data_IF_546537407404
#
_entry.id   IF_546537407404
#
_cell.length_a   1.000
_cell.length_b   1.000
_cell.length_c   1.000
_cell.angle_alpha   90.00
_cell.angle_beta   90.00
_cell.angle_gamma   90.00
#
_symmetry.space_group_name_H-M   'P 1'
#
loop_
_entity.id
_entity.type
_entity.pdbx_description
1 polymer ?
#
# COMPACT_ATOMS: atom_id res chain seq x y z
N UNK A 1 -65.72 39.85 32.64
CA UNK A 1 -65.10 38.59 33.08
C UNK A 1 -64.12 38.04 32.16
N UNK A 2 -62.41 37.85 32.60
CA UNK A 2 -61.62 38.04 31.63
C UNK A 2 -61.36 36.25 31.86
N UNK A 3 -61.11 36.11 30.40
CA UNK A 3 -60.23 34.70 29.82
C UNK A 3 -58.61 34.97 29.86
N UNK A 4 -58.03 34.40 30.94
CA UNK A 4 -56.54 34.12 30.42
C UNK A 4 -56.43 33.67 29.04
N UNK A 5 -55.60 33.68 28.15
CA UNK A 5 -54.65 32.83 27.24
C UNK A 5 -53.61 32.69 27.92
N UNK A 6 -53.15 31.75 28.13
CA UNK A 6 -51.87 31.00 28.27
C UNK A 6 -51.51 30.20 27.28
N UNK A 7 -50.19 30.97 27.03
CA UNK A 7 -49.01 30.46 25.76
C UNK A 7 -48.00 29.22 26.30
N UNK A 8 -48.39 28.19 25.37
CA UNK A 8 -47.56 27.33 25.17
C UNK A 8 -46.58 27.80 24.73
N UNK A 9 -45.75 27.73 25.12
CA UNK A 9 -44.13 28.02 24.21
C UNK A 9 -43.27 26.26 24.46
N UNK A 10 -43.47 25.86 23.14
CA UNK A 10 -43.08 24.64 22.69
C UNK A 10 -41.52 24.88 22.69
N UNK A 11 -40.69 24.73 23.25
CA UNK A 11 -39.66 24.58 23.22
C UNK A 11 -38.77 23.63 22.60
N UNK A 12 -38.61 23.65 21.35
CA UNK A 12 -37.86 23.11 20.33
C UNK A 12 -36.47 22.71 20.84
N UNK A 13 -35.92 21.70 21.88
CA UNK A 13 -35.06 21.17 21.95
C UNK A 13 -34.32 20.36 20.53
N UNK A 14 -33.87 21.18 19.91
CA UNK A 14 -32.48 21.06 18.75
C UNK A 14 -31.54 20.08 19.34
N UNK A 15 -31.25 19.11 19.04
CA UNK A 15 -30.44 17.90 19.84
C UNK A 15 -29.27 18.57 18.37
N UNK A 16 -28.47 19.45 18.63
CA UNK A 16 -27.19 19.55 17.91
C UNK A 16 -26.38 18.40 18.34
N UNK A 17 -26.46 17.39 17.67
CA UNK A 17 -24.81 16.29 18.15
C UNK A 17 -24.41 16.88 17.56
N UNK A 18 -23.28 17.38 18.47
CA UNK A 18 -21.91 17.59 17.92
C UNK A 18 -20.75 16.69 17.98
N UNK A 19 -20.97 16.27 16.57
CA UNK A 19 -19.65 15.54 16.20
C UNK A 19 -18.59 16.23 17.01
N UNK A 20 -18.11 15.26 18.21
CA UNK A 20 -16.77 15.98 18.47
C UNK A 20 -15.67 15.92 17.01
N UNK A 21 -15.66 17.09 16.74
CA UNK A 21 -14.28 17.18 15.38
C UNK A 21 -12.92 17.45 16.13
N UNK A 22 -12.19 16.07 16.29
CA UNK A 22 -10.86 16.15 16.43
C UNK A 22 -10.41 17.42 15.78
N UNK A 23 -10.08 18.06 16.83
CA UNK A 23 -9.23 19.55 16.21
C UNK A 23 -7.57 19.03 16.30
N UNK A 24 -6.38 18.97 15.55
CA UNK A 24 -5.32 18.87 16.05
C UNK A 24 -4.61 20.33 15.42
N UNK A 25 -3.67 21.18 16.82
CA UNK A 25 -3.20 22.09 16.23
C UNK A 25 -2.01 21.69 15.50
N UNK A 26 -1.58 21.73 13.98
CA UNK A 26 -0.35 21.65 13.81
C UNK A 26 1.01 22.52 14.39
N UNK A 27 2.14 22.45 14.84
CA UNK A 27 3.03 23.30 15.03
C UNK A 27 2.94 25.03 13.84
N UNK A 28 2.17 24.74 13.35
CA UNK A 28 1.63 25.62 11.74
C UNK A 28 0.92 26.83 12.34
N UNK A 29 -0.11 26.17 13.43
CA UNK A 29 -1.49 27.16 13.75
C UNK A 29 -1.93 26.80 12.83
N UNK A 30 -2.33 25.76 12.05
CA UNK A 30 -3.24 25.34 11.12
C UNK A 30 -4.28 23.94 11.78
N UNK A 31 -6.00 24.34 12.49
CA UNK A 31 -6.73 23.90 12.25
C UNK A 31 -7.36 22.55 11.82
N UNK A 32 -6.22 21.59 11.77
CA UNK A 32 -7.21 20.67 11.37
C UNK A 32 -8.33 19.64 11.41
N UNK A 33 -9.06 19.79 10.49
CA UNK A 33 -10.38 19.35 10.21
C UNK A 33 -10.97 17.94 9.93
N UNK A 34 -10.92 17.22 10.85
CA UNK A 34 -11.23 15.30 10.18
C UNK A 34 -12.35 15.20 11.04
N UNK A 35 -12.82 14.38 10.37
CA UNK A 35 -13.10 13.96 9.03
C UNK A 35 -14.04 14.67 7.79
N UNK A 36 -13.01 15.96 7.96
CA UNK A 36 -14.11 16.95 6.90
C UNK A 36 -13.19 16.83 5.36
N UNK A 37 -13.95 17.69 4.44
CA UNK A 37 -13.17 17.53 2.87
C UNK A 37 -13.19 19.36 3.44
N UNK A 38 -11.84 19.82 2.40
CA UNK A 38 -11.51 21.40 2.74
C UNK A 38 -11.27 22.10 1.47
N UNK A 39 -11.93 23.02 0.82
CA UNK A 39 -11.27 23.31 -0.45
C UNK A 39 -9.97 23.77 -0.73
N UNK A 40 -8.55 24.31 0.71
CA UNK A 40 -7.73 24.30 0.17
C UNK A 40 -6.89 23.07 0.70
N UNK A 41 -5.35 22.89 0.60
CA UNK A 41 -4.29 21.81 1.16
C UNK A 41 -4.26 21.95 2.09
N UNK A 42 -4.25 21.35 3.30
CA UNK A 42 -4.06 21.29 4.33
C UNK A 42 -2.16 21.73 4.90
N UNK A 43 -2.10 22.41 5.38
CA UNK A 43 -0.90 23.03 5.14
C UNK A 43 0.06 21.98 6.77
N UNK A 44 0.18 20.46 6.43
CA UNK A 44 0.61 19.24 7.03
C UNK A 44 0.91 18.73 6.44
N UNK A 45 2.57 18.26 7.24
CA UNK A 45 2.83 17.05 6.50
C UNK A 45 1.61 15.22 6.23
N UNK A 46 2.25 14.99 5.03
CA UNK A 46 1.79 13.51 4.44
C UNK A 46 2.66 12.40 4.78
N UNK A 47 2.95 11.15 5.31
CA UNK A 47 2.28 11.00 6.62
C UNK A 47 1.96 12.04 7.45
N UNK A 48 1.72 12.17 8.17
CA UNK A 48 1.19 12.80 9.42
C UNK A 48 0.38 12.41 10.77
N UNK A 49 1.38 12.66 12.23
CA UNK A 49 0.55 11.76 13.17
C UNK A 49 0.04 12.92 14.06
N UNK A 50 -1.14 12.57 14.73
CA UNK A 50 -2.01 13.08 15.64
C UNK A 50 -1.84 13.01 17.18
N UNK A 51 -1.86 14.11 17.57
CA UNK A 51 -2.04 13.65 19.13
C UNK A 51 -2.17 12.71 19.94
N UNK A 52 -3.74 12.33 19.49
CA UNK A 52 -3.90 10.61 19.89
C UNK A 52 -3.06 9.19 19.41
N UNK A 53 -1.96 9.65 18.62
CA UNK A 53 -1.67 8.70 17.61
C UNK A 53 -1.89 8.47 16.29
N UNK A 54 -2.97 8.67 16.04
CA UNK A 54 -3.42 8.46 14.85
C UNK A 54 -2.53 8.74 13.73
N UNK A 55 -2.49 8.32 12.57
CA UNK A 55 -1.65 8.20 11.33
C UNK A 55 -2.57 8.72 10.58
N UNK A 56 -2.54 10.28 9.43
CA UNK A 56 -3.57 10.29 8.72
C UNK A 56 -2.65 10.88 7.31
N UNK A 57 -3.19 11.02 6.15
CA UNK A 57 -2.67 11.05 5.04
C UNK A 57 -3.80 12.38 4.44
N UNK A 58 -2.81 13.12 3.14
CA UNK A 58 -3.88 13.83 2.73
C UNK A 58 -3.58 13.68 1.42
N UNK A 59 -4.94 13.85 0.73
CA UNK A 59 -5.41 13.65 -0.43
C UNK A 59 -6.15 14.32 -1.46
N UNK A 60 -6.24 14.78 -2.73
CA UNK A 60 -6.79 15.40 -3.74
C UNK A 60 -7.60 14.43 -4.02
N UNK A 61 -9.43 14.77 -3.64
CA UNK A 61 -10.51 14.18 -4.37
C UNK A 61 -10.38 15.09 -6.43
N UNK A 62 -11.23 14.16 -6.98
CA UNK A 62 -11.89 14.66 -8.25
C UNK A 62 -12.66 16.07 -7.99
N UNK A 63 -13.52 15.35 -6.87
CA UNK A 63 -14.39 17.17 -6.73
C UNK A 63 -13.54 18.32 -6.41
N UNK A 64 -12.38 18.46 -6.14
CA UNK A 64 -11.20 19.42 -6.13
C UNK A 64 -10.77 19.79 -5.03
N UNK A 65 -11.14 19.15 -3.72
CA UNK A 65 -11.46 19.44 -2.51
C UNK A 65 -10.39 18.33 -2.10
N UNK A 66 -9.70 19.09 -1.07
CA UNK A 66 -8.79 18.24 -0.32
C UNK A 66 -9.45 17.38 0.87
N UNK A 67 -8.99 16.06 1.25
CA UNK A 67 -9.61 15.27 2.52
C UNK A 67 -8.55 15.15 3.24
N UNK A 68 -8.18 14.45 4.42
CA UNK A 68 -7.44 14.27 5.54
C UNK A 68 -7.91 12.93 6.15
N UNK A 69 -7.23 12.00 6.07
CA UNK A 69 -7.88 10.55 5.97
C UNK A 69 -7.16 9.37 7.09
N UNK A 70 -7.43 9.37 8.01
CA UNK A 70 -6.77 7.80 8.62
C UNK A 70 -6.09 7.23 8.11
N UNK A 71 -5.50 6.28 8.46
CA UNK A 71 -4.87 5.35 8.09
C UNK A 71 -4.16 4.26 9.09
N UNK A 72 -4.33 3.04 8.81
CA UNK A 72 -4.46 1.72 9.45
C UNK A 72 -3.13 2.11 10.40
N UNK A 73 -2.26 1.56 11.47
CA UNK A 73 -1.45 1.36 12.15
C UNK A 73 -0.88 0.30 12.08
N UNK A 74 0.45 0.38 11.38
CA UNK A 74 1.30 -1.03 11.70
C UNK A 74 0.84 -2.90 12.30
N UNK A 75 0.70 -2.26 13.61
CA UNK A 75 0.40 -3.17 14.78
C UNK A 75 -1.12 -3.06 14.88
N UNK A 76 -1.72 -2.51 14.14
CA UNK A 76 -3.29 -2.75 14.19
C UNK A 76 -4.36 -3.67 13.74
N UNK A 77 -4.96 -4.37 13.95
CA UNK A 77 -6.20 -5.18 13.31
C UNK A 77 -6.32 -4.51 11.51
N UNK A 78 -6.39 -5.30 10.74
CA UNK A 78 -6.44 -5.36 9.40
C UNK A 78 -7.68 -5.63 9.25
N UNK A 79 -8.20 -4.41 8.87
CA UNK A 79 -9.79 -4.42 8.56
C UNK A 79 -9.57 -4.59 6.95
N UNK A 80 -9.84 -5.92 6.13
CA UNK A 80 -10.05 -6.14 5.10
C UNK A 80 -11.64 -6.39 4.69
N UNK A 81 -11.68 -5.38 3.37
CA UNK A 81 -13.72 -5.01 2.82
C UNK A 81 -14.19 -6.18 2.83
N UNK A 82 -12.97 -7.87 2.08
CA UNK A 82 -14.26 -9.04 1.87
C UNK A 82 -13.04 -9.81 2.71
N UNK A 83 -14.30 -10.14 3.83
CA UNK A 83 -13.79 -11.58 4.68
C UNK A 83 -13.84 -12.84 4.10
N UNK A 84 -13.96 -13.59 5.12
CA UNK A 84 -14.53 -15.11 5.04
C UNK A 84 -15.30 -15.13 4.05
N UNK A 85 -14.89 -15.59 2.60
CA UNK A 85 -16.04 -16.19 1.47
C UNK A 85 -17.47 -16.27 2.26
N UNK A 86 -18.34 -15.43 2.12
CA UNK A 86 -20.01 -15.73 2.51
C UNK A 86 -20.33 -15.13 4.02
N UNK A 87 -19.39 -14.30 4.46
CA UNK A 87 -20.18 -13.57 5.66
C UNK A 87 -20.35 -12.13 5.34
N UNK A 88 -20.09 -11.35 3.75
CA UNK A 88 -20.04 -10.10 3.81
C UNK A 88 -19.82 -9.07 5.16
N UNK A 89 -18.91 -9.48 5.95
CA UNK A 89 -17.72 -8.47 6.86
C UNK A 89 -16.74 -9.32 6.25
N UNK A 90 -15.56 -7.74 6.66
CA UNK A 90 -14.10 -7.66 6.70
C UNK A 90 -13.61 -8.54 7.91
N UNK A 91 -12.94 -9.45 7.39
CA UNK A 91 -11.86 -9.46 7.95
C UNK A 91 -11.02 -8.81 8.89
N UNK A 92 -11.09 -9.02 10.07
CA UNK A 92 -9.79 -8.61 11.30
C UNK A 92 -9.02 -9.09 11.30
N UNK A 93 -7.56 -8.49 10.72
CA UNK A 93 -6.42 -9.44 10.77
C UNK A 93 -5.11 -8.95 12.17
N UNK A 94 -4.67 -9.94 12.75
CA UNK A 94 -3.49 -9.07 13.45
C UNK A 94 -2.83 -9.35 12.58
N UNK A 95 -1.91 -8.23 12.04
CA UNK A 95 -0.93 -7.87 11.02
C UNK A 95 0.57 -8.86 11.95
N UNK A 96 0.67 -8.65 13.13
CA UNK A 96 1.99 -8.87 14.25
C UNK A 96 1.85 -10.21 13.69
N UNK A 97 0.61 -11.19 14.12
CA UNK A 97 1.05 -12.87 14.00
C UNK A 97 1.27 -13.16 12.61
N UNK A 98 2.34 -13.25 12.67
CA UNK A 98 2.79 -14.26 11.05
C UNK A 98 3.69 -15.26 11.54
N UNK A 99 3.91 -16.09 10.70
CA UNK A 99 4.55 -17.54 10.93
C UNK A 99 6.20 -17.47 10.99
N UNK A 100 6.96 -16.06 10.50
CA UNK A 100 8.20 -15.95 10.77
C UNK A 100 8.61 -15.05 11.72
N UNK A 101 9.53 -15.74 12.55
CA UNK A 101 9.52 -15.04 14.05
C UNK A 101 10.47 -13.88 13.72
N UNK A 102 11.08 -13.90 12.73
CA UNK A 102 12.78 -13.34 12.42
C UNK A 102 11.88 -11.98 11.61
N UNK A 103 11.25 -12.15 10.64
CA UNK A 103 10.15 -10.79 10.06
C UNK A 103 9.31 -10.22 10.91
N UNK A 104 8.71 -11.26 11.75
CA UNK A 104 7.61 -10.26 12.92
C UNK A 104 9.07 -9.35 14.13
N UNK A 105 10.10 -10.12 14.13
CA UNK A 105 11.04 -8.86 15.05
C UNK A 105 11.48 -8.01 14.52
N UNK A 106 12.49 -8.15 13.34
CA UNK A 106 13.35 -7.54 12.49
C UNK A 106 12.32 -6.71 11.27
N UNK A 107 11.57 -7.16 10.42
CA UNK A 107 10.98 -6.39 10.07
C UNK A 107 11.92 -7.38 8.27
N UNK A 108 12.54 -8.24 8.60
CA UNK A 108 13.27 -8.56 7.47
C UNK A 108 13.50 -10.13 7.97
N UNK A 109 13.93 -11.23 7.05
CA UNK A 109 13.66 -12.69 7.08
C UNK A 109 15.24 -12.85 7.12
N UNK A 110 15.36 -13.99 7.83
CA UNK A 110 17.24 -15.04 8.17
C UNK A 110 16.56 -15.61 6.89
N UNK A 111 17.76 -15.59 6.04
CA UNK A 111 18.06 -16.71 4.68
C UNK A 111 18.19 -17.90 5.28
N UNK A 112 18.57 -18.17 6.48
CA UNK A 112 18.91 -19.48 7.18
C UNK A 112 17.29 -20.09 7.76
N UNK A 113 17.00 -18.87 8.17
CA UNK A 113 14.96 -19.29 8.72
C UNK A 113 14.06 -19.83 7.08
N UNK A 114 14.28 -19.34 6.13
CA UNK A 114 13.58 -19.45 5.26
C UNK A 114 14.10 -21.34 4.51
N UNK A 115 15.52 -21.17 4.42
CA UNK A 115 15.63 -22.18 4.18
C UNK A 115 15.10 -23.87 4.86
N UNK A 116 14.86 -22.83 5.92
CA UNK A 116 14.45 -24.21 7.33
C UNK A 116 12.87 -24.69 7.04
N UNK A 117 12.02 -23.57 6.27
CA UNK A 117 10.75 -23.05 6.67
C UNK A 117 10.11 -24.40 5.56
N UNK A 118 9.50 -25.18 6.38
CA UNK A 118 8.56 -26.39 5.60
C UNK A 118 7.33 -25.90 5.27
N UNK A 119 6.54 -25.05 6.41
CA UNK A 119 5.34 -24.96 5.94
C UNK A 119 5.02 -23.57 6.35
N UNK A 120 4.21 -22.66 5.88
CA UNK A 120 3.55 -20.90 6.07
C UNK A 120 2.65 -21.17 6.28
N UNK A 121 1.88 -20.94 7.43
CA UNK A 121 0.36 -20.65 8.20
C UNK A 121 -0.23 -22.31 8.38
N UNK A 122 1.11 -23.13 8.65
CA UNK A 122 0.62 -24.75 8.42
C UNK A 122 0.22 -25.39 7.10
N UNK A 123 0.55 -24.71 5.64
CA UNK A 123 0.83 -25.17 4.59
C UNK A 123 1.77 -25.15 3.76
N UNK A 124 2.41 -26.47 3.63
CA UNK A 124 3.57 -27.05 2.96
C UNK A 124 3.87 -25.90 2.42
N UNK A 125 5.32 -25.64 2.14
CA UNK A 125 5.67 -24.82 1.20
C UNK A 125 6.16 -25.49 0.10
N UNK A 126 5.86 -26.46 -0.32
CA UNK A 126 5.90 -27.25 -2.13
C UNK A 126 4.03 -26.77 -2.43
N UNK A 127 3.34 -27.05 -1.73
CA UNK A 127 1.71 -26.51 -1.92
C UNK A 127 1.86 -25.26 -2.37
N UNK A 128 2.23 -24.56 -1.25
CA UNK A 128 1.94 -23.23 -1.49
C UNK A 128 2.52 -22.52 -3.29
N UNK A 129 3.88 -23.20 -3.31
CA UNK A 129 4.21 -22.80 -4.46
C UNK A 129 3.80 -23.64 -5.40
N UNK A 130 3.23 -25.21 -5.72
CA UNK A 130 2.11 -25.25 -6.91
C UNK A 130 1.23 -24.30 -6.75
N UNK A 131 0.14 -23.98 -5.76
CA UNK A 131 -0.87 -23.39 -6.28
C UNK A 131 -0.52 -21.69 -6.43
N UNK A 132 0.40 -21.15 -6.56
CA UNK A 132 1.05 -19.98 -6.45
C UNK A 132 1.26 -20.01 -7.66
N UNK A 133 1.59 -20.73 -8.77
CA UNK A 133 1.92 -20.95 -10.19
C UNK A 133 0.85 -20.56 -11.21
N UNK A 134 1.10 -19.99 -12.35
CA UNK A 134 -0.01 -19.85 -13.10
C UNK A 134 -1.33 -20.82 -13.48
N UNK A 135 -2.23 -20.63 -13.89
CA UNK A 135 -3.80 -22.03 -13.91
C UNK A 135 -3.66 -22.18 -12.72
N UNK A 136 -3.29 -22.03 -11.35
CA UNK A 136 -3.50 -22.92 -10.47
C UNK A 136 -4.62 -22.33 -9.70
N UNK A 137 -4.35 -21.32 -8.80
CA UNK A 137 -5.06 -20.24 -7.94
C UNK A 137 -5.76 -19.36 -8.99
N UNK A 138 -4.81 -18.60 -9.74
CA UNK A 138 -5.47 -17.57 -10.97
C UNK A 138 -4.77 -17.67 -11.89
N UNK A 139 -5.71 -17.07 -13.54
CA UNK A 139 -4.93 -17.09 -14.74
C UNK A 139 -3.15 -16.86 -14.92
N UNK A 140 -3.19 -15.67 -14.09
CA UNK A 140 -1.82 -15.07 -14.03
C UNK A 140 -0.36 -15.93 -13.19
N UNK A 141 -0.96 -16.35 -12.21
CA UNK A 141 -0.57 -16.62 -10.68
C UNK A 141 -0.16 -15.46 -10.22
N UNK A 142 0.45 -15.72 -8.61
CA UNK A 142 1.19 -15.54 -7.83
C UNK A 142 2.84 -15.38 -8.14
N UNK A 143 3.18 -16.11 -9.29
CA UNK A 143 4.86 -16.54 -8.86
C UNK A 143 4.87 -16.88 -10.57
N UNK A 144 5.77 -17.10 -11.21
CA UNK A 144 6.05 -17.71 -12.11
C UNK A 144 6.05 -18.97 -12.54
N UNK A 145 6.07 -19.67 -13.41
CA UNK A 145 6.01 -20.89 -13.84
C UNK A 145 6.82 -21.95 -13.16
N UNK A 146 8.14 -20.98 -13.15
CA UNK A 146 9.68 -22.24 -12.48
C UNK A 146 10.26 -21.31 -11.50
N UNK A 147 8.95 -20.64 -10.76
CA UNK A 147 9.67 -19.89 -9.47
C UNK A 147 8.82 -20.95 -8.55
N UNK A 148 9.60 -20.86 -6.95
CA UNK A 148 9.27 -20.99 -6.19
C UNK A 148 9.38 -20.35 -4.53
N UNK A 149 8.39 -20.43 -3.83
CA UNK A 149 7.77 -19.52 -2.54
C UNK A 149 9.30 -19.03 -2.11
N UNK A 150 9.53 -20.31 -1.51
CA UNK A 150 11.25 -19.71 -0.60
C UNK A 150 12.37 -19.15 -1.67
N UNK A 151 13.09 -19.26 -2.76
CA UNK A 151 13.50 -18.33 -3.46
C UNK A 151 13.07 -16.76 -3.79
N UNK A 152 11.52 -16.58 -4.14
CA UNK A 152 10.64 -15.60 -4.24
C UNK A 152 11.15 -14.96 -2.73
N UNK A 153 10.58 -15.51 -1.71
CA UNK A 153 11.05 -14.45 -0.16
C UNK A 153 12.39 -14.11 -0.11
N UNK A 154 13.19 -14.82 -0.23
CA UNK A 154 14.66 -14.34 -0.72
C UNK A 154 15.12 -13.33 -1.37
N UNK A 155 15.02 -13.60 -2.50
CA UNK A 155 14.92 -12.59 -3.65
C UNK A 155 14.40 -11.04 -3.19
N UNK A 156 13.61 -11.07 -3.09
CA UNK A 156 12.81 -9.92 -2.74
C UNK A 156 13.20 -9.28 -1.34
N UNK A 157 13.76 -10.32 -0.34
CA UNK A 157 13.94 -10.27 1.03
C UNK A 157 15.77 -9.49 0.97
N UNK A 158 16.21 -9.92 0.41
CA UNK A 158 17.65 -9.12 -0.36
C UNK A 158 17.87 -8.03 -1.07
N UNK A 159 16.67 -7.52 -1.67
CA UNK A 159 16.32 -6.31 -2.44
C UNK A 159 15.90 -5.23 -1.22
N UNK A 160 14.87 -5.64 -0.81
CA UNK A 160 14.77 -4.88 0.71
C UNK A 160 15.79 -4.41 1.87
N UNK A 161 16.63 -5.40 1.70
CA UNK A 161 17.43 -5.57 2.81
C UNK A 161 18.72 -4.30 2.26
N UNK A 162 18.94 -4.27 0.63
CA UNK A 162 20.04 -3.38 -0.06
C UNK A 162 19.85 -2.28 0.28
N UNK A 163 18.66 -1.78 -0.12
CA UNK A 163 17.59 -0.68 0.03
C UNK A 163 17.52 -0.13 1.97
N UNK A 164 18.45 -1.01 2.60
CA UNK A 164 18.24 -0.09 4.21
C UNK A 164 17.11 -0.22 4.49
N UNK A 165 15.71 -1.20 4.23
CA UNK A 165 14.31 -1.01 4.68
C UNK A 165 14.03 -1.83 5.09
N UNK A 166 13.02 -2.25 5.33
CA UNK A 166 11.97 -3.00 5.87
C UNK A 166 10.95 -3.70 5.17
N UNK A 167 10.10 -4.67 5.01
CA UNK A 167 9.13 -5.09 4.59
C UNK A 167 7.95 -4.54 5.26
N UNK A 168 8.23 -4.27 6.78
CA UNK A 168 6.99 -3.09 7.10
C UNK A 168 7.26 -1.45 6.69
N UNK A 169 8.47 -1.15 6.51
CA UNK A 169 8.35 0.24 5.60
C UNK A 169 8.18 0.15 4.17
N UNK A 170 8.08 -0.78 3.39
CA UNK A 170 7.31 -1.28 2.61
C UNK A 170 6.12 -1.41 2.27
N UNK A 171 5.94 -1.85 3.16
CA UNK A 171 3.90 -2.51 3.11
C UNK A 171 3.08 -1.20 3.94
N UNK A 172 3.67 -0.61 4.63
CA UNK A 172 2.80 0.93 5.37
C UNK A 172 2.31 1.80 4.22
N UNK A 173 3.28 2.32 3.15
CA UNK A 173 2.71 3.03 2.27
C UNK A 173 1.21 2.78 1.30
N UNK A 174 1.31 1.17 1.32
CA UNK A 174 0.60 0.47 0.56
C UNK A 174 -0.92 0.28 1.24
N UNK A 175 -0.84 0.33 2.80
CA UNK A 175 -1.88 0.35 3.37
C UNK A 175 -2.51 1.52 3.74
N UNK A 176 -1.87 2.74 3.37
CA UNK A 176 -2.09 4.31 3.76
C UNK A 176 -3.27 4.38 2.40
N UNK A 177 -2.44 3.62 0.89
CA UNK A 177 -3.13 3.92 -0.09
C UNK A 177 -4.41 3.10 0.23
N UNK A 178 -4.80 1.68 0.58
CA UNK A 178 -5.42 0.69 0.52
C UNK A 178 -7.02 1.32 1.55
N UNK A 179 -6.13 1.66 2.06
CA UNK A 179 -7.29 2.24 3.40
C UNK A 179 -7.76 3.78 2.90
N UNK A 180 -7.13 4.54 2.45
CA UNK A 180 -7.94 5.48 1.40
C UNK A 180 -8.89 5.30 0.74
N UNK A 181 -8.54 3.83 0.09
CA UNK A 181 -9.24 3.77 -1.14
C UNK A 181 -10.63 2.63 -0.65
N UNK A 182 -10.43 1.71 0.80
CA UNK A 182 -11.41 0.90 1.15
C UNK A 182 -11.87 1.91 2.11
N UNK A 183 -11.62 2.64 3.43
CA UNK A 183 -12.30 3.12 4.15
C UNK A 183 -13.84 3.59 4.17
N UNK A 184 -14.74 3.19 4.87
CA UNK A 184 -16.34 3.78 4.79
C UNK A 184 -16.00 5.97 4.76
N UNK A 185 -15.13 6.54 4.20
CA UNK A 185 -14.97 7.41 4.22
C UNK A 185 -15.69 8.05 3.24
N UNK A 186 -15.75 9.17 3.03
CA UNK A 186 -16.72 10.40 1.76
C UNK A 186 -16.46 9.54 0.24
N UNK A 187 -15.12 8.65 0.37
CA UNK A 187 -15.43 7.68 -0.80
C UNK A 187 -16.44 6.73 -0.67
N UNK A 188 -17.19 6.52 0.15
CA UNK A 188 -18.08 5.09 -0.09
C UNK A 188 -19.20 5.77 -0.23
N UNK A 189 -19.21 7.15 0.59
CA UNK A 189 -20.50 8.11 0.45
C UNK A 189 -20.77 8.38 -0.95
N UNK A 190 -19.71 8.55 -1.95
CA UNK A 190 -20.28 9.44 -3.31
C UNK A 190 -20.03 8.05 -4.40
N UNK A 191 -20.80 6.88 -3.42
CA UNK A 191 -20.85 5.52 -4.75
C UNK A 191 -19.91 4.94 -5.27
N UNK A 192 -19.35 4.39 -4.60
CA UNK A 192 -18.58 3.05 -5.78
C UNK A 192 -17.51 3.71 -6.46
N UNK A 193 -17.60 4.92 -6.60
CA UNK A 193 -16.52 4.83 -7.41
C UNK A 193 -15.34 5.85 -6.63
N UNK A 194 -14.47 4.87 -6.81
CA UNK A 194 -13.16 4.89 -6.44
C UNK A 194 -12.10 5.49 -7.37
N UNK A 195 -12.80 6.07 -8.14
CA UNK A 195 -12.05 6.89 -8.90
C UNK A 195 -11.81 8.28 -8.62
N UNK A 196 -12.53 8.51 -7.04
CA UNK A 196 -12.73 9.89 -6.34
C UNK A 196 -11.25 10.61 -5.87
N UNK A 197 -10.18 9.92 -6.02
CA UNK A 197 -9.12 10.29 -5.86
C UNK A 197 -7.83 10.66 -6.65
N UNK A 198 -7.76 11.70 -6.72
CA UNK A 198 -6.33 12.34 -7.80
C UNK A 198 -5.07 11.68 -7.68
N UNK A 199 -4.72 12.16 -6.41
CA UNK A 199 -3.34 11.74 -5.70
C UNK A 199 -3.32 11.80 -4.28
N UNK A 200 -2.49 11.07 -3.67
CA UNK A 200 -2.35 11.48 -2.55
C UNK A 200 -0.93 12.01 -2.21
N UNK A 201 -0.76 12.89 -1.33
CA UNK A 201 0.64 13.21 -1.17
C UNK A 201 1.13 11.77 0.31
N UNK A 202 2.41 12.09 0.23
CA UNK A 202 3.32 10.84 0.86
C UNK A 202 4.88 11.01 0.71
N UNK A 203 5.64 11.65 1.83
CA UNK A 203 6.88 12.10 2.03
C UNK A 203 6.98 13.06 0.95
N UNK A 204 6.27 14.16 1.05
CA UNK A 204 6.92 15.23 0.00
C UNK A 204 6.63 14.80 -1.15
N UNK A 205 6.36 13.63 -1.82
CA UNK A 205 6.26 13.00 -3.20
C UNK A 205 4.13 13.21 -3.64
N UNK A 206 4.03 13.86 -4.92
CA UNK A 206 2.68 13.50 -5.70
C UNK A 206 2.16 12.34 -6.05
N UNK A 207 1.51 11.07 -5.26
CA UNK A 207 0.85 10.02 -5.97
C UNK A 207 0.15 10.20 -6.49
N UNK A 208 0.02 9.75 -7.90
CA UNK A 208 -1.36 10.02 -8.43
C UNK A 208 -2.03 8.60 -8.71
N UNK A 209 -3.11 8.50 -9.09
CA UNK A 209 -4.23 7.19 -9.32
C UNK A 209 -4.68 7.09 -10.69
N UNK A 210 -4.51 5.89 -11.09
CA UNK A 210 -5.09 5.40 -12.65
C UNK A 210 -6.44 4.70 -12.40
N UNK A 211 -6.70 4.18 -13.14
CA UNK A 211 -8.03 3.09 -12.83
C UNK A 211 -8.15 2.15 -11.84
N UNK A 212 -9.23 1.97 -11.11
CA UNK A 212 -9.43 1.10 -10.43
C UNK A 212 -10.57 0.03 -11.10
N UNK A 213 -9.79 -1.31 -11.07
CA UNK A 213 -10.50 -1.92 -11.36
C UNK A 213 -10.91 -3.17 -10.71
N UNK A 214 -12.00 -3.75 -10.35
CA UNK A 214 -13.36 -4.84 -9.80
C UNK A 214 -12.57 -5.94 -10.82
N UNK A 215 -12.05 -7.03 -9.75
CA UNK A 215 -11.95 -8.18 -10.57
C UNK A 215 -13.59 -9.20 -10.62
N UNK A 216 -13.33 -10.02 -11.39
CA UNK A 216 -14.65 -10.75 -12.12
C UNK A 216 -14.56 -12.09 -10.81
N UNK A 217 -14.52 -11.97 -9.37
CA UNK A 217 -14.36 -12.96 -8.19
C UNK A 217 -13.96 -12.56 -7.43
N UNK A 218 -13.84 -13.25 -6.21
CA UNK A 218 -12.30 -13.53 -5.47
C UNK A 218 -11.31 -14.03 -5.23
N UNK A 219 -10.13 -13.74 -5.73
CA UNK A 219 -9.07 -14.62 -5.67
C UNK A 219 -8.38 -14.41 -4.21
N UNK A 220 -8.43 -16.07 -3.67
CA UNK A 220 -7.90 -16.15 -2.20
C UNK A 220 -6.42 -16.46 -2.31
N UNK A 221 -6.08 -16.22 -0.80
CA UNK A 221 -4.50 -16.06 -0.33
C UNK A 221 -4.10 -17.28 -0.75
N UNK A 222 -2.90 -17.18 -1.46
CA UNK A 222 -2.36 -19.00 -1.71
C UNK A 222 -1.69 -19.23 -0.12
N UNK A 223 -1.52 -18.38 0.73
CA UNK A 223 -0.73 -19.14 2.38
C UNK A 223 -2.04 -19.49 3.74
N UNK A 224 -3.20 -20.34 2.98
CA UNK A 224 -4.58 -20.67 4.05
C UNK A 224 -4.52 -19.77 5.15
N UNK A 225 -4.61 -18.33 4.57
CA UNK A 225 -5.21 -17.39 6.04
C UNK A 225 -6.37 -16.81 5.65
N UNK A 226 -7.19 -17.71 5.00
CA UNK A 226 -8.53 -16.93 4.54
C UNK A 226 -8.64 -15.62 3.77
N UNK A 227 -7.25 -15.23 3.74
CA UNK A 227 -7.55 -13.53 3.23
C UNK A 227 -8.12 -13.69 1.82
N UNK A 228 -8.91 -13.05 0.99
CA UNK A 228 -9.54 -12.75 -0.29
C UNK A 228 -9.24 -11.30 -0.70
N UNK A 229 -9.30 -11.21 -2.06
CA UNK A 229 -8.91 -9.68 -2.85
C UNK A 229 -9.85 -9.84 -3.83
N UNK A 230 -10.11 -8.50 -4.27
CA UNK A 230 -11.25 -7.98 -5.54
C UNK A 230 -10.83 -7.50 -6.55
N UNK A 231 -10.29 -6.28 -5.73
CA UNK A 231 -9.51 -4.78 -6.54
C UNK A 231 -8.51 -4.62 -6.63
N UNK A 232 -8.17 -3.92 -7.70
CA UNK A 232 -6.75 -3.81 -8.20
C UNK A 232 -7.05 -2.51 -8.34
N UNK A 233 -5.82 -1.69 -7.86
CA UNK A 233 -5.39 -0.15 -7.97
C UNK A 233 -4.25 0.02 -8.89
N UNK A 234 -4.05 0.80 -9.52
CA UNK A 234 -3.11 1.24 -10.44
C UNK A 234 -2.61 2.30 -9.96
N UNK A 235 -1.34 2.99 -9.85
CA UNK A 235 -0.87 3.97 -9.17
C UNK A 235 0.24 4.47 -9.89
N UNK A 236 0.76 5.83 -9.79
CA UNK A 236 1.88 5.96 -10.36
C UNK A 236 2.55 7.22 -9.58
N UNK A 237 4.00 7.55 -10.01
CA UNK A 237 5.03 8.47 -9.84
C UNK A 237 5.30 9.15 -10.96
N UNK A 238 5.01 11.06 -10.92
CA UNK A 238 5.59 11.37 -12.41
C UNK A 238 7.40 11.57 -11.77
N UNK A 239 8.50 11.55 -12.94
CA UNK A 239 9.81 11.81 -12.15
C UNK A 239 9.72 13.33 -12.27
N UNK A 240 10.07 13.98 -11.68
CA UNK A 240 10.57 15.43 -11.34
C UNK A 240 12.07 15.87 -13.13
N UNK A 241 11.94 16.70 -13.04
CA UNK A 241 13.07 17.12 -13.88
C UNK A 241 14.75 16.66 -13.63
N UNK A 242 15.26 17.05 -12.38
CA UNK A 242 16.26 16.30 -11.22
C UNK A 242 16.45 14.86 -11.56
N UNK A 243 15.41 14.28 -11.33
CA UNK A 243 15.07 12.94 -11.64
C UNK A 243 15.30 11.76 -12.89
N UNK A 244 14.78 13.16 -13.78
CA UNK A 244 14.81 13.00 -15.44
C UNK A 244 16.31 13.01 -15.73
N UNK A 245 16.95 14.11 -15.08
CA UNK A 245 18.16 14.27 -15.83
C UNK A 245 19.28 13.31 -14.93
N UNK A 246 19.13 12.92 -14.03
CA UNK A 246 19.86 11.35 -13.50
C UNK A 246 19.87 10.44 -14.18
N UNK A 247 18.86 10.06 -14.30
CA UNK A 247 18.65 8.71 -15.28
C UNK A 247 18.90 8.61 -17.00
N UNK A 248 19.64 9.81 -17.22
CA UNK A 248 19.60 10.15 -18.76
C UNK A 248 21.01 10.12 -18.36
N UNK A 249 21.95 10.85 -17.59
CA UNK A 249 23.04 10.46 -16.93
C UNK A 249 23.70 9.59 -17.21
N UNK A 250 22.99 8.73 -16.24
CA UNK A 250 23.42 7.50 -15.84
C UNK A 250 23.00 6.14 -16.72
N UNK A 251 22.20 6.44 -17.69
CA UNK A 251 21.85 5.31 -18.19
C UNK A 251 21.84 5.29 -19.66
N UNK A 252 22.62 6.87 -19.82
CA UNK A 252 22.71 6.93 -21.13
C UNK A 252 22.85 5.99 -22.42
N UNK A 253 23.78 5.02 -22.46
CA UNK A 253 23.83 3.76 -23.56
C UNK A 253 22.42 3.38 -23.36
N UNK A 254 21.14 3.62 -22.37
CA UNK A 254 20.26 2.65 -22.90
C UNK A 254 19.20 3.08 -24.11
N UNK A 255 18.67 2.55 -25.31
CA UNK A 255 18.13 3.50 -25.89
C UNK A 255 16.85 3.75 -25.28
N UNK A 256 15.77 4.41 -26.44
CA UNK A 256 15.07 5.18 -25.65
C UNK A 256 13.38 3.67 -25.43
N UNK A 257 13.57 2.53 -25.87
CA UNK A 257 12.91 1.59 -25.51
C UNK A 257 12.84 1.25 -24.03
N UNK A 258 14.26 0.89 -23.84
CA UNK A 258 14.66 -0.12 -22.52
C UNK A 258 14.67 1.27 -21.46
N UNK A 259 14.69 2.70 -21.56
CA UNK A 259 14.66 3.67 -20.81
C UNK A 259 13.29 3.73 -20.64
N UNK A 260 12.21 4.26 -21.39
CA UNK A 260 10.75 3.86 -21.28
C UNK A 260 10.47 2.80 -20.05
N UNK A 261 10.84 1.39 -20.33
CA UNK A 261 11.16 0.32 -19.70
C UNK A 261 11.74 0.69 -18.45
N UNK A 262 12.75 0.64 -18.13
CA UNK A 262 12.97 1.02 -16.41
C UNK A 262 12.20 2.48 -15.68
N UNK A 263 11.94 3.57 -16.73
CA UNK A 263 11.04 4.40 -16.07
C UNK A 263 9.43 3.87 -15.76
N UNK A 264 9.06 2.96 -16.37
CA UNK A 264 7.56 2.57 -16.44
C UNK A 264 7.72 1.74 -15.38
N UNK A 265 8.60 0.63 -14.84
CA UNK A 265 9.62 -0.12 -13.71
C UNK A 265 9.35 0.18 -12.33
N UNK A 266 9.84 1.72 -12.65
CA UNK A 266 10.52 2.33 -11.18
C UNK A 266 8.80 3.23 -11.17
N UNK A 267 8.20 3.42 -11.92
CA UNK A 267 7.50 4.72 -11.19
C UNK A 267 5.86 4.11 -11.43
N UNK A 268 6.29 3.34 -11.67
CA UNK A 268 4.44 3.00 -11.68
C UNK A 268 4.18 1.34 -11.38
N UNK A 269 3.13 1.16 -10.52
CA UNK A 269 2.74 0.15 -9.69
C UNK A 269 1.06 -0.85 -9.94
N UNK A 270 1.20 -1.59 -10.72
CA UNK A 270 -0.23 -2.16 -10.46
C UNK A 270 -0.71 -3.33 -9.11
N UNK A 271 -1.33 -2.88 -7.89
CA UNK A 271 -1.40 -3.85 -6.83
C UNK A 271 -2.75 -4.16 -6.48
N UNK A 272 -2.83 -5.35 -5.96
CA UNK A 272 -3.92 -6.46 -5.79
C UNK A 272 -4.65 -5.94 -4.45
N UNK A 273 -5.22 -6.28 -3.49
CA UNK A 273 -5.98 -5.44 -2.23
C UNK A 273 -5.16 -6.29 -1.34
N UNK A 274 -4.79 -7.23 -1.40
CA UNK A 274 -3.85 -8.63 -0.55
C UNK A 274 -2.52 -8.28 -0.64
N UNK A 275 -1.98 -7.19 -1.46
CA UNK A 275 -0.46 -7.27 -0.99
C UNK A 275 -0.16 -6.64 -0.27
N UNK A 276 -0.48 -5.14 0.80
CA UNK A 276 0.28 -4.97 1.94
C UNK A 276 0.02 -5.74 3.04
N UNK A 277 -0.49 -6.27 2.25
CA UNK A 277 -0.81 -7.90 3.71
C UNK A 277 0.23 -8.58 3.37
N UNK A 278 0.40 -9.17 2.39
CA UNK A 278 1.34 -10.23 1.77
C UNK A 278 2.96 -9.67 2.06
N UNK A 279 2.91 -8.23 2.07
CA UNK A 279 4.27 -7.60 1.97
C UNK A 279 4.71 -7.55 3.74
N UNK A 280 3.68 -7.04 4.06
CA UNK A 280 3.80 -6.72 5.93
C UNK A 280 3.85 -8.37 6.66
N UNK A 281 3.27 -9.56 6.14
CA UNK A 281 3.43 -10.81 6.91
C UNK A 281 3.96 -11.39 6.37
N UNK A 282 4.38 -11.41 5.65
CA UNK A 282 5.15 -13.24 4.81
C UNK A 282 6.58 -11.88 4.09
N UNK A 283 6.20 -10.66 4.04
CA UNK A 283 7.43 -10.11 2.46
C UNK A 283 7.55 -10.44 1.65
N UNK A 284 6.57 -10.71 0.94
CA UNK A 284 5.61 -11.53 -0.32
C UNK A 284 5.07 -10.60 -0.98
N UNK A 285 5.97 -10.45 -2.09
CA UNK A 285 5.52 -8.73 -3.25
C UNK A 285 5.32 -9.38 -4.61
N UNK A 286 4.29 -10.30 -4.64
CA UNK A 286 4.73 -11.82 -5.56
C UNK A 286 5.61 -12.04 -6.56
N UNK A 287 5.79 -13.43 -7.18
CA UNK A 287 6.93 -13.69 -7.77
C UNK A 287 6.93 -12.64 -9.23
N UNK A 288 7.70 -13.00 -10.21
CA UNK A 288 7.67 -12.46 -11.91
C UNK A 288 6.30 -12.56 -12.24
N UNK A 289 5.51 -12.25 -11.46
CA UNK A 289 3.81 -11.35 -12.79
C UNK A 289 3.90 -10.14 -13.14
N UNK A 290 2.88 -10.18 -14.03
CA UNK A 290 2.25 -8.72 -14.06
C UNK A 290 1.86 -7.39 -12.82
N UNK A 291 1.89 -8.47 -12.01
CA UNK A 291 0.56 -8.13 -10.97
C UNK A 291 2.04 -7.82 -9.47
N UNK A 292 3.30 -8.28 -9.72
CA UNK A 292 4.51 -7.86 -8.86
C UNK A 292 4.25 -6.33 -8.52
N UNK A 293 4.21 -5.94 -7.35
CA UNK A 293 4.73 -4.70 -6.32
C UNK A 293 6.21 -5.00 -6.12
N UNK A 294 7.12 -4.02 -7.08
CA UNK A 294 8.06 -4.00 -6.88
C UNK A 294 8.89 -3.46 -5.70
N UNK A 295 9.57 -3.67 -4.95
CA UNK A 295 10.28 -3.06 -3.77
C UNK A 295 10.81 -2.00 -3.94
N UNK A 296 11.50 -1.76 -5.33
CA UNK A 296 12.25 -0.83 -5.94
C UNK A 296 11.36 0.42 -6.13
N UNK A 297 9.87 -0.06 -7.01
CA UNK A 297 9.54 0.68 -7.15
C UNK A 297 8.44 1.24 -5.92
N UNK A 298 8.12 0.75 -5.08
CA UNK A 298 7.74 1.24 -3.87
C UNK A 298 8.33 2.20 -3.20
N UNK A 299 9.82 1.68 -3.04
CA UNK A 299 10.81 2.53 -2.82
C UNK A 299 10.84 4.13 -3.09
N UNK A 300 10.97 3.79 -4.09
CA UNK A 300 10.96 5.44 -5.59
C UNK A 300 9.72 5.91 -4.84
N UNK A 301 8.43 5.62 -5.52
CA UNK A 301 7.12 6.06 -5.47
C UNK A 301 6.99 6.78 -4.40
N UNK A 302 6.80 6.24 -3.00
CA UNK A 302 6.21 6.58 -1.62
C UNK A 302 7.72 7.59 -1.64
N UNK A 303 8.63 7.91 -1.99
CA UNK A 303 10.05 8.48 -1.11
C UNK A 303 10.26 8.00 -0.15
N UNK A 304 10.34 6.71 -0.04
CA UNK A 304 11.36 5.78 1.28
C UNK A 304 12.59 6.26 0.50
N UNK A 305 12.81 5.86 -0.30
CA UNK A 305 14.51 6.20 -1.19
C UNK A 305 14.20 7.45 -2.20
N UNK A 306 15.36 8.15 -2.18
CA UNK A 306 15.88 9.23 -3.43
C UNK A 306 16.31 8.30 -4.49
N UNK A 307 16.11 8.86 -5.78
CA UNK A 307 17.00 8.00 -6.68
C UNK A 307 17.80 7.53 -6.63
N UNK A 308 18.98 8.66 -6.46
CA UNK A 308 20.23 8.54 -6.15
C UNK A 308 20.80 7.54 -4.37
N UNK A 309 19.75 7.15 -4.27
CA UNK A 309 20.08 5.98 -2.87
C UNK A 309 20.10 4.36 -3.39
N UNK A 310 18.66 4.77 -4.22
CA UNK A 310 18.21 3.74 -4.81
C UNK A 310 19.35 2.95 -5.72
N UNK A 311 19.79 4.33 -6.66
CA UNK A 311 20.86 4.17 -7.34
C UNK A 311 22.71 3.70 -6.78
N UNK A 312 22.87 3.87 -5.54
CA UNK A 312 23.94 3.68 -5.31
C UNK A 312 23.11 2.49 -4.33
N UNK A 313 22.37 1.47 -4.11
CA UNK A 313 22.09 0.27 -3.71
C UNK A 313 22.12 -1.11 -5.08
N UNK A 314 22.34 -0.42 -5.96
CA UNK A 314 22.51 -0.90 -7.50
C UNK A 314 23.05 -0.23 -8.86
N UNK A 315 23.96 0.08 -8.37
CA UNK A 315 25.26 0.86 -9.08
C UNK A 315 25.05 0.50 -10.77
N UNK A 316 24.43 1.31 -11.62
CA UNK A 316 24.28 0.72 -13.25
C UNK A 316 23.30 -0.61 -13.19
N UNK A 317 22.87 -1.43 -12.42
CA UNK A 317 21.99 -2.11 -12.51
C UNK A 317 20.19 -1.77 -12.33
N UNK A 318 20.20 -0.90 -12.02
CA UNK A 318 18.52 -0.83 -11.82
C UNK A 318 17.53 -1.41 -12.91
N UNK A 319 18.25 -1.21 -14.13
CA UNK A 319 17.40 -1.33 -15.33
C UNK A 319 17.04 -3.50 -15.56
N UNK A 320 18.50 -3.62 -14.86
CA UNK A 320 18.69 -5.07 -15.27
C UNK A 320 17.53 -5.65 -13.94
N UNK A 321 17.89 -5.21 -13.03
CA UNK A 321 17.15 -5.68 -11.51
C UNK A 321 15.83 -5.48 -11.70
N UNK A 322 15.39 -4.30 -12.21
CA UNK A 322 13.82 -4.23 -12.40
C UNK A 322 13.11 -5.13 -13.38
N UNK A 323 13.63 -5.55 -14.03
CA UNK A 323 13.70 -6.32 -16.20
C UNK A 323 13.61 -7.56 -15.63
N UNK A 324 14.59 -7.98 -15.31
CA UNK A 324 15.45 -9.57 -15.28
C UNK A 324 14.84 -10.50 -14.01
N UNK A 325 14.42 -11.39 -14.33
CA UNK A 325 14.13 -12.39 -12.69
C UNK A 325 15.76 -13.29 -12.27
N UNK A 326 16.27 -13.07 -12.82
CA UNK A 326 17.43 -13.67 -13.47
C UNK A 326 18.43 -13.31 -12.34
N UNK A 327 18.46 -11.56 -12.47
CA UNK A 327 19.62 -10.81 -11.22
C UNK A 327 19.06 -10.53 -10.12
N UNK A 328 17.84 -10.58 -10.05
CA UNK A 328 16.92 -10.87 -8.08
C UNK A 328 17.70 -12.34 -7.29
N UNK A 329 17.68 -12.89 -8.37
CA UNK A 329 17.84 -14.22 -7.64
C UNK A 329 19.59 -14.78 -7.43
N UNK A 330 20.56 -13.78 -8.14
CA UNK A 330 21.60 -13.83 -8.35
C UNK A 330 22.55 -12.31 -7.19
N UNK A 331 21.70 -11.17 -6.85
CA UNK A 331 22.19 -10.81 -5.60
C UNK A 331 22.84 -11.49 -4.88
N UNK A 332 24.53 -10.61 -4.58
CA UNK A 332 25.55 -11.31 -3.08
C UNK A 332 24.47 -10.90 -2.33
N UNK A 333 24.53 -11.61 -0.74
CA UNK A 333 24.63 -11.07 0.23
C UNK A 333 25.59 -10.25 0.42
N UNK A 334 24.74 -9.19 1.24
CA UNK A 334 26.07 -7.94 1.37
C UNK A 334 25.77 -7.94 2.95
#
# INVERSE_FOLDING_TARGET
>A
MNARITSSAALLLALTSSLAVATCESDAGAILLYPQTTPERPEIPSPHRLADGTEVVVALLKAGSWAVVPVTVENGPLNLPYGRRGTGKGRQLDVDANDFSTLARTGLHSEDELDRTETITGKPVAEITKVGRPEMASGAGFMAADEDIISVLKGDNRLVRRLGLTHREMARPLFHIWNLMLKEYELHRIGRDWDNVRHVEYNGKTIRFGEVHPTRGFQESIFNDEIQGAWQINFFRELDEREWAFLREKYAHLDEARMGELIRKLSHILTGEMEPYYVMRYGFYEGHTDYRVDPIAIAFIFGLKSLEEIEAAFPGQLHEVLTSRFTRSCLPDR
#
